data_IF_156208124147
#
_entry.id   IF_156208124147
#
_cell.length_a   1.000
_cell.length_b   1.000
_cell.length_c   1.000
_cell.angle_alpha   90.00
_cell.angle_beta   90.00
_cell.angle_gamma   90.00
#
_symmetry.space_group_name_H-M   'P 1'
#
loop_
_entity.id
_entity.type
_entity.pdbx_description
1 polymer ?
#
# COMPACT_ATOMS: atom_id res chain seq x y z
N UNK A 1 12.09 19.55 38.11
CA UNK A 1 11.06 18.78 37.57
C UNK A 1 11.84 17.73 36.71
N UNK A 2 11.45 16.86 36.91
CA UNK A 2 11.96 15.20 36.15
C UNK A 2 11.20 13.98 36.57
N UNK A 3 10.00 14.29 36.21
CA UNK A 3 8.85 13.47 36.21
C UNK A 3 8.12 13.08 34.80
N UNK A 4 8.12 14.27 34.26
CA UNK A 4 7.11 14.19 32.83
C UNK A 4 7.62 13.42 31.78
N UNK A 5 8.98 12.92 31.70
CA UNK A 5 9.33 11.82 30.45
C UNK A 5 9.06 10.19 30.87
N UNK A 6 9.48 10.22 31.87
CA UNK A 6 9.54 8.81 32.15
C UNK A 6 7.76 8.27 31.95
N UNK A 7 7.03 8.96 32.50
CA UNK A 7 5.32 8.54 32.32
C UNK A 7 5.27 8.54 30.83
N UNK A 8 5.62 9.70 30.20
CA UNK A 8 5.06 9.16 28.69
C UNK A 8 5.61 7.87 27.99
N UNK A 9 6.66 7.23 28.14
CA UNK A 9 7.27 6.62 28.35
C UNK A 9 6.77 5.09 28.10
N UNK A 10 6.19 5.25 29.73
CA UNK A 10 5.43 4.24 30.32
C UNK A 10 4.06 3.75 30.07
N UNK A 11 3.56 4.73 28.88
CA UNK A 11 2.28 4.93 28.19
C UNK A 11 2.30 4.16 27.08
N UNK A 12 3.21 3.60 26.51
CA UNK A 12 3.59 3.16 25.64
C UNK A 12 3.04 1.69 25.44
N UNK A 13 2.24 1.50 25.29
CA UNK A 13 1.37 0.11 24.90
C UNK A 13 1.87 0.51 23.72
N UNK A 14 2.65 -1.17 22.81
CA UNK A 14 3.21 -1.37 21.70
C UNK A 14 2.51 -0.69 20.77
N UNK A 15 2.80 0.56 20.21
CA UNK A 15 2.52 0.95 18.91
C UNK A 15 2.56 -0.27 17.93
N UNK A 16 1.41 -0.74 17.41
CA UNK A 16 1.16 -1.43 16.38
C UNK A 16 2.24 -0.84 15.20
N UNK A 17 3.45 -1.82 14.36
CA UNK A 17 4.26 -1.01 14.16
C UNK A 17 3.44 -1.10 12.86
N UNK A 18 3.72 -0.44 11.71
CA UNK A 18 2.62 -0.13 10.63
C UNK A 18 2.98 -1.29 9.96
N UNK A 19 2.12 -2.07 9.61
CA UNK A 19 1.56 -3.22 8.91
C UNK A 19 2.27 -3.19 7.64
N UNK A 20 3.79 -4.16 7.80
CA UNK A 20 4.88 -3.78 6.45
C UNK A 20 3.57 -4.11 5.63
N UNK A 21 3.69 -3.35 4.49
CA UNK A 21 2.82 -4.26 3.15
C UNK A 21 3.63 -5.55 2.96
N UNK A 22 3.08 -6.84 2.54
CA UNK A 22 4.20 -7.83 2.28
C UNK A 22 4.14 -8.01 1.49
N UNK A 23 5.50 -7.91 0.59
CA UNK A 23 5.53 -7.39 -1.26
C UNK A 23 4.94 -8.58 -1.45
N UNK A 24 4.81 -9.87 -1.32
CA UNK A 24 4.04 -10.79 -1.67
C UNK A 24 1.94 -10.78 -1.54
N UNK A 25 1.67 -9.93 -0.37
CA UNK A 25 0.27 -9.66 -0.58
C UNK A 25 0.12 -8.23 -1.68
N UNK A 26 0.85 -7.75 -2.23
CA UNK A 26 0.82 -6.70 -3.25
C UNK A 26 0.57 -7.69 -4.70
N UNK A 27 1.76 -8.74 -4.54
CA UNK A 27 1.60 -9.19 -5.44
C UNK A 27 0.62 -9.86 -6.40
N UNK A 28 0.71 -10.93 -4.58
CA UNK A 28 -1.16 -11.62 -4.99
C UNK A 28 -2.47 -11.07 -4.97
N UNK A 29 -2.07 -9.86 -4.68
CA UNK A 29 -3.54 -8.80 -5.09
C UNK A 29 -3.86 -8.32 -6.73
N UNK A 30 -2.33 -8.03 -7.07
CA UNK A 30 -1.92 -7.69 -8.43
C UNK A 30 -2.79 -9.16 -9.63
N UNK A 31 -1.78 -10.30 -9.10
CA UNK A 31 -2.09 -11.18 -9.91
C UNK A 31 -4.05 -11.68 -10.32
N UNK A 32 -4.71 -11.43 -9.24
CA UNK A 32 -6.15 -11.64 -9.33
C UNK A 32 -6.55 -10.49 -10.59
N UNK A 33 -6.08 -9.80 -10.93
CA UNK A 33 -6.70 -9.07 -12.35
C UNK A 33 -6.12 -9.48 -13.20
N UNK A 34 -6.86 -10.74 -14.02
CA UNK A 34 -6.72 -10.53 -14.92
C UNK A 34 -6.72 -10.42 -16.64
N UNK A 35 -7.01 -8.90 -16.69
CA UNK A 35 -6.77 -8.15 -17.62
C UNK A 35 -5.83 -7.07 -17.36
N UNK A 36 -4.69 -7.23 -16.49
CA UNK A 36 -4.04 -6.44 -16.69
C UNK A 36 -2.43 -6.82 -17.21
N UNK A 37 -2.09 -5.87 -18.32
CA UNK A 37 -0.99 -6.31 -19.14
C UNK A 37 0.20 -6.55 -18.18
N UNK A 38 1.25 -7.29 -18.32
CA UNK A 38 2.41 -7.61 -17.15
C UNK A 38 3.01 -6.10 -17.18
N UNK A 39 3.32 -5.37 -17.78
CA UNK A 39 3.89 -4.22 -18.34
C UNK A 39 3.95 -3.09 -16.90
N UNK A 40 2.33 -2.93 -17.26
CA UNK A 40 1.55 -2.41 -15.90
C UNK A 40 0.95 -3.10 -14.45
N UNK A 41 0.90 -4.37 -14.49
CA UNK A 41 1.37 -4.80 -12.97
C UNK A 41 2.67 -4.20 -12.74
N UNK A 42 4.07 -4.68 -13.22
CA UNK A 42 5.22 -4.33 -12.71
C UNK A 42 5.05 -2.62 -12.34
N UNK A 43 4.68 -1.93 -13.17
CA UNK A 43 4.93 -0.52 -12.68
C UNK A 43 3.62 0.08 -11.35
N UNK A 44 2.31 -0.81 -11.47
CA UNK A 44 1.52 -0.96 -10.26
C UNK A 44 2.75 -1.19 -9.05
N UNK A 45 2.83 -2.29 -9.38
CA UNK A 45 3.67 -3.07 -8.05
C UNK A 45 4.61 -1.94 -7.10
N UNK A 46 5.83 -1.58 -8.31
CA UNK A 46 6.77 -0.31 -8.16
C UNK A 46 6.06 0.55 -7.32
N UNK A 47 4.77 1.42 -7.57
CA UNK A 47 4.07 2.56 -6.94
C UNK A 47 3.39 1.95 -5.68
N UNK A 48 2.91 0.60 -5.36
CA UNK A 48 2.04 -0.26 -4.12
C UNK A 48 3.19 0.03 -3.45
N UNK A 49 4.41 -0.72 -3.35
CA UNK A 49 5.46 -1.13 -2.79
C UNK A 49 5.86 0.22 -1.86
N UNK A 50 5.40 1.03 -2.24
CA UNK A 50 6.14 2.66 -1.85
C UNK A 50 5.52 3.07 -0.82
N UNK A 51 3.90 3.07 -0.96
CA UNK A 51 3.07 3.51 -0.41
C UNK A 51 1.84 2.32 0.17
N UNK A 52 1.99 2.49 1.66
CA UNK A 52 1.17 1.46 2.37
C UNK A 52 -0.39 1.88 2.18
N UNK A 53 -0.58 3.36 1.92
CA UNK A 53 -1.93 3.75 2.40
C UNK A 53 -2.55 3.66 0.86
N UNK A 54 -1.51 3.91 -0.52
CA UNK A 54 -1.96 3.28 -1.67
C UNK A 54 -2.23 1.78 -2.00
N UNK A 55 -1.92 0.93 -1.46
CA UNK A 55 -1.91 -0.30 -0.95
C UNK A 55 -3.75 -0.15 -0.81
N UNK A 56 -3.33 -0.06 0.51
CA UNK A 56 -5.02 0.15 1.62
C UNK A 56 -6.15 0.21 0.78
N UNK A 57 -5.62 1.52 -0.14
CA UNK A 57 -7.17 1.97 -0.68
C UNK A 57 -7.29 1.40 -2.39
N UNK A 58 -6.47 0.92 -2.65
CA UNK A 58 -6.16 -0.54 -3.48
C UNK A 58 -7.59 -1.85 -2.87
N UNK A 59 -6.83 -2.18 -1.82
CA UNK A 59 -7.40 -3.41 -1.41
C UNK A 59 -8.90 -2.70 -1.20
N UNK A 60 -9.50 -1.74 -0.57
CA UNK A 60 -10.70 -0.67 -0.10
C UNK A 60 -11.87 -0.73 -1.89
N UNK A 61 -10.74 -0.89 -2.64
CA UNK A 61 -11.68 -0.27 -4.30
C UNK A 61 -12.34 -1.56 -4.88
N UNK A 62 -13.77 -1.90 -5.20
CA UNK A 62 -14.28 -2.94 -5.66
C UNK A 62 -13.31 -3.33 -7.03
N UNK A 63 -13.55 -4.72 -6.87
CA UNK A 63 -12.76 -5.41 -8.29
C UNK A 63 -13.07 -5.03 -9.69
N UNK A 64 -14.45 -4.37 -9.74
CA UNK A 64 -14.48 -4.08 -11.23
C UNK A 64 -13.63 -2.52 -11.67
N UNK A 65 -13.43 -1.58 -10.78
CA UNK A 65 -12.32 -0.55 -10.63
C UNK A 65 -10.96 -0.58 -10.74
N UNK A 66 -10.42 -2.13 -10.11
CA UNK A 66 -8.88 -2.43 -9.75
C UNK A 66 -7.98 -2.09 -11.09
N UNK A 67 -8.64 -2.54 -12.39
CA UNK A 67 -8.02 -2.71 -13.18
C UNK A 67 -7.80 -0.82 -14.03
N UNK A 68 -8.88 -0.34 -13.85
CA UNK A 68 -8.68 1.26 -14.58
C UNK A 68 -7.94 1.90 -13.33
N UNK A 69 -8.70 1.82 -12.11
CA UNK A 69 -7.35 2.86 -11.43
C UNK A 69 -6.27 2.44 -11.55
N UNK A 70 -6.05 1.09 -11.22
CA UNK A 70 -4.44 1.36 -11.95
C UNK A 70 -3.67 1.75 -13.16
N UNK A 71 -4.24 1.32 -14.29
CA UNK A 71 -4.11 2.16 -15.71
C UNK A 71 -4.36 3.69 -15.28
N UNK A 72 -5.00 4.51 -14.85
CA UNK A 72 -4.80 6.03 -14.41
C UNK A 72 -3.83 6.34 -13.45
N UNK A 73 -3.56 4.85 -12.47
CA UNK A 73 -2.13 5.54 -11.67
C UNK A 73 -0.97 4.84 -13.07
N UNK A 74 -0.89 4.42 -13.51
CA UNK A 74 0.05 4.41 -14.28
C UNK A 74 0.48 5.36 -15.14
N UNK A 75 -0.46 5.88 -16.10
CA UNK A 75 -0.37 6.77 -16.95
C UNK A 75 0.07 8.02 -16.52
N UNK A 76 0.22 8.55 -15.32
CA UNK A 76 0.88 9.92 -14.78
C UNK A 76 2.23 9.80 -15.05
N UNK A 77 2.78 9.01 -15.37
CA UNK A 77 4.68 9.28 -15.48
C UNK A 77 4.76 9.38 -16.94
N UNK A 78 4.08 9.85 -18.12
CA UNK A 78 4.61 9.88 -19.03
C UNK A 78 5.06 11.05 -19.40
N UNK A 79 4.88 12.10 -18.30
CA UNK A 79 5.66 13.64 -18.58
C UNK A 79 7.05 13.56 -17.98
#
# INVERSE_FOLDING_TARGET
>A
MKGSFQYALKSLEPLELPKVTHPLEILAALEKILDLAHSDMLRAYGKLILSERLFQAFMELPMEFRNEWLLMLNEKNNV
#
